data_IF_618534531102
#
_entry.id   IF_618534531102
#
_cell.length_a   1.000
_cell.length_b   1.000
_cell.length_c   1.000
_cell.angle_alpha   90.00
_cell.angle_beta   90.00
_cell.angle_gamma   90.00
#
_symmetry.space_group_name_H-M   'P 1'
#
loop_
_entity.id
_entity.type
_entity.pdbx_description
1 polymer ?
#
# COMPACT_ATOMS: atom_id res chain seq x y z
N UNK A 1 -11.98 47.24 -29.97
CA UNK A 1 -11.21 47.96 -29.30
C UNK A 1 -11.30 47.14 -27.83
N UNK A 2 -10.15 46.47 -27.93
CA UNK A 2 -9.59 45.47 -28.85
C UNK A 2 -9.20 44.36 -28.07
N UNK A 3 -9.34 43.29 -28.32
CA UNK A 3 -8.73 41.82 -28.06
C UNK A 3 -7.52 42.08 -27.42
N UNK A 4 -6.84 41.97 -26.45
CA UNK A 4 -5.66 41.82 -25.82
C UNK A 4 -4.91 40.40 -26.58
N UNK A 5 -4.46 39.87 -27.66
CA UNK A 5 -3.96 38.68 -27.42
C UNK A 5 -2.65 38.78 -26.93
N UNK A 6 -3.04 37.50 -25.75
CA UNK A 6 -1.81 36.87 -24.98
C UNK A 6 -0.87 36.11 -25.29
N UNK A 7 -0.09 36.80 -26.37
CA UNK A 7 1.42 35.96 -27.20
C UNK A 7 2.42 36.51 -26.82
N UNK A 8 3.06 36.12 -25.71
CA UNK A 8 4.18 36.14 -25.11
C UNK A 8 5.10 34.64 -25.71
N UNK A 9 4.91 34.09 -26.41
CA UNK A 9 5.65 32.58 -27.17
C UNK A 9 6.96 33.31 -26.79
N UNK A 10 7.89 32.18 -26.25
CA UNK A 10 9.43 32.05 -25.94
C UNK A 10 10.15 32.78 -27.23
N UNK A 11 10.76 33.83 -27.35
CA UNK A 11 11.47 33.90 -28.31
C UNK A 11 12.77 32.84 -29.10
N UNK A 12 12.35 32.05 -30.12
CA UNK A 12 12.58 31.22 -30.89
C UNK A 12 12.59 29.56 -30.33
N UNK A 13 11.38 29.79 -29.28
CA UNK A 13 10.85 28.49 -29.23
C UNK A 13 9.56 28.17 -30.49
N UNK A 14 9.93 27.75 -31.36
CA UNK A 14 8.68 26.92 -32.12
C UNK A 14 8.12 25.24 -31.97
N UNK A 15 6.81 25.32 -31.52
CA UNK A 15 5.60 24.17 -31.10
C UNK A 15 6.09 23.48 -32.48
N UNK A 16 6.59 22.25 -32.89
CA UNK A 16 6.60 21.50 -33.43
C UNK A 16 5.89 20.29 -33.04
N UNK A 17 4.40 20.03 -33.56
CA UNK A 17 3.39 19.13 -33.13
C UNK A 17 4.32 17.62 -33.31
N UNK A 18 5.56 18.02 -34.41
CA UNK A 18 5.96 16.62 -34.37
C UNK A 18 6.89 15.68 -33.22
N UNK A 19 7.58 17.29 -32.62
CA UNK A 19 8.08 17.16 -30.83
C UNK A 19 7.42 16.49 -29.83
N UNK A 20 6.19 16.37 -29.78
CA UNK A 20 5.27 15.70 -29.07
C UNK A 20 5.63 14.19 -29.21
N UNK A 21 6.10 13.70 -28.17
CA UNK A 21 6.16 12.42 -27.93
C UNK A 21 4.95 11.56 -28.22
N UNK A 22 4.74 10.87 -29.23
CA UNK A 22 3.49 9.91 -29.80
C UNK A 22 3.85 8.31 -29.33
N UNK A 23 4.08 8.47 -28.27
CA UNK A 23 4.29 6.57 -27.64
C UNK A 23 2.69 6.48 -27.07
N UNK A 24 2.15 5.54 -28.60
CA UNK A 24 1.30 4.65 -27.42
C UNK A 24 0.83 3.77 -26.64
N UNK A 25 2.28 4.10 -25.60
CA UNK A 25 2.75 3.42 -24.74
C UNK A 25 1.77 3.85 -23.15
N UNK A 26 0.47 2.67 -23.16
CA UNK A 26 0.24 3.68 -22.23
C UNK A 26 1.31 3.57 -20.76
N UNK A 27 0.64 4.57 -20.29
CA UNK A 27 1.62 5.14 -18.97
C UNK A 27 1.54 4.00 -18.12
N UNK A 28 2.37 4.00 -17.51
CA UNK A 28 2.46 2.62 -15.99
C UNK A 28 1.91 2.86 -14.74
N UNK A 29 1.29 1.82 -14.08
CA UNK A 29 0.26 2.01 -13.55
C UNK A 29 0.73 3.16 -12.16
N UNK A 30 -0.53 3.80 -11.74
CA UNK A 30 -0.47 4.70 -10.80
C UNK A 30 0.76 4.25 -9.72
N UNK A 31 0.68 2.84 -9.05
CA UNK A 31 1.31 2.11 -8.35
C UNK A 31 2.78 2.54 -8.68
N UNK A 32 3.08 1.72 -9.69
CA UNK A 32 4.23 1.70 -10.30
C UNK A 32 5.09 2.96 -10.36
N UNK A 33 4.53 4.10 -11.00
CA UNK A 33 4.82 5.35 -10.72
C UNK A 33 5.16 6.44 -9.27
N UNK A 34 4.42 6.23 -8.60
CA UNK A 34 4.42 6.81 -7.88
C UNK A 34 5.48 6.10 -6.15
N UNK A 35 5.11 4.82 -6.60
CA UNK A 35 5.90 3.93 -5.42
C UNK A 35 7.05 3.62 -5.88
N UNK A 36 8.13 3.02 -4.70
CA UNK A 36 8.95 2.34 -5.10
C UNK A 36 8.65 0.72 -4.01
N UNK A 37 8.57 -0.62 -4.35
CA UNK A 37 8.01 -1.81 -3.84
C UNK A 37 9.32 -2.46 -3.40
N UNK A 38 8.92 -2.75 -2.41
CA UNK A 38 9.97 -3.94 -1.78
C UNK A 38 9.58 -5.04 -0.60
N UNK A 39 10.39 -5.94 -0.74
CA UNK A 39 9.82 -7.29 -0.32
C UNK A 39 10.36 -7.83 0.88
N UNK A 40 10.21 -8.34 2.27
CA UNK A 40 10.13 -9.15 3.31
C UNK A 40 9.95 -10.31 2.91
N UNK A 41 10.83 -11.19 2.47
CA UNK A 41 10.77 -12.65 2.71
C UNK A 41 10.44 -13.06 4.56
N UNK A 42 10.66 -14.80 4.17
CA UNK A 42 10.85 -15.22 5.62
C UNK A 42 9.88 -14.40 7.13
N UNK A 43 8.98 -13.58 6.69
CA UNK A 43 8.74 -13.06 7.66
C UNK A 43 8.70 -13.49 9.61
N UNK A 44 9.17 -13.35 10.50
CA UNK A 44 9.27 -14.05 11.96
C UNK A 44 10.29 -16.01 11.62
N UNK A 45 10.66 -16.01 10.40
CA UNK A 45 11.42 -17.45 9.68
C UNK A 45 9.85 -18.18 9.33
N UNK A 46 8.74 -17.55 8.84
CA UNK A 46 7.60 -18.53 8.09
C UNK A 46 7.98 -18.53 7.02
N UNK A 47 8.48 -19.14 6.56
CA UNK A 47 9.00 -19.69 4.75
C UNK A 47 7.40 -19.53 4.14
N UNK A 48 7.93 -18.32 3.22
CA UNK A 48 6.86 -17.80 2.14
C UNK A 48 5.91 -17.14 2.37
N UNK A 49 5.63 -16.56 3.97
CA UNK A 49 5.01 -15.71 4.55
C UNK A 49 5.16 -14.06 4.19
N UNK A 50 5.39 -14.10 3.09
CA UNK A 50 6.37 -12.76 2.05
C UNK A 50 5.37 -11.71 2.15
N UNK A 51 5.91 -10.50 2.91
CA UNK A 51 5.09 -9.56 2.56
C UNK A 51 5.62 -8.30 1.35
N UNK A 52 4.90 -7.26 1.04
CA UNK A 52 5.42 -6.30 0.04
C UNK A 52 5.02 -4.57 0.82
N UNK A 53 5.99 -4.10 0.29
CA UNK A 53 5.96 -2.98 1.30
C UNK A 53 5.95 -1.56 0.07
N UNK A 54 5.05 -0.97 -0.57
CA UNK A 54 5.12 0.06 -0.99
C UNK A 54 5.40 1.67 -0.79
N UNK A 55 6.61 1.80 -0.72
CA UNK A 55 7.44 3.18 -0.41
C UNK A 55 6.68 4.61 -1.04
N UNK A 56 6.11 5.47 -0.99
CA UNK A 56 6.25 6.98 -1.46
C UNK A 56 7.44 7.55 -1.08
N UNK A 57 7.40 8.51 -2.29
CA UNK A 57 8.74 9.38 -1.96
C UNK A 57 8.90 10.67 -0.45
N UNK A 58 7.26 10.57 -0.25
CA UNK A 58 6.82 11.48 1.03
C UNK A 58 6.87 10.32 1.91
N UNK A 59 7.44 9.24 2.14
CA UNK A 59 8.15 8.49 3.26
C UNK A 59 6.60 7.51 3.77
N UNK A 60 5.65 7.93 3.29
CA UNK A 60 4.28 7.19 3.16
C UNK A 60 4.78 5.55 2.68
N UNK A 61 4.31 4.79 3.76
CA UNK A 61 4.38 3.25 3.54
C UNK A 61 3.19 2.38 3.24
N UNK A 62 3.06 1.67 2.52
CA UNK A 62 1.74 0.44 2.26
C UNK A 62 2.01 -0.58 2.65
N UNK A 63 1.48 -1.26 3.61
CA UNK A 63 1.80 -2.72 3.57
C UNK A 63 0.87 -3.70 3.11
N UNK A 64 1.06 -4.32 2.54
CA UNK A 64 0.22 -5.80 1.58
C UNK A 64 0.74 -7.08 1.12
N UNK A 65 0.38 -7.88 1.41
CA UNK A 65 0.83 -9.42 1.51
C UNK A 65 2.04 -9.44 -0.37
N UNK A 66 3.06 -10.35 -0.20
CA UNK A 66 3.39 -10.42 -1.75
C UNK A 66 2.25 -11.24 -2.41
N UNK A 67 2.88 -11.56 -3.90
CA UNK A 67 2.14 -12.43 -4.59
C UNK A 67 2.42 -14.06 -4.34
N UNK A 68 3.75 -13.89 -3.69
CA UNK A 68 4.07 -15.02 -3.18
C UNK A 68 3.56 -15.90 -1.80
N UNK A 69 2.73 -15.03 -1.30
CA UNK A 69 2.07 -15.31 0.19
C UNK A 69 1.10 -16.86 0.09
N UNK A 70 1.04 -17.54 0.61
CA UNK A 70 0.29 -18.55 0.69
C UNK A 70 -1.10 -18.07 0.36
N UNK A 71 -1.85 -17.21 1.15
CA UNK A 71 -3.08 -16.76 1.14
C UNK A 71 -3.48 -16.38 -0.11
N UNK A 72 -2.78 -16.46 -1.10
CA UNK A 72 -2.84 -15.64 -2.62
C UNK A 72 -2.57 -16.72 -3.52
N UNK A 73 -1.27 -17.66 -3.02
CA UNK A 73 -0.80 -18.62 -4.46
C UNK A 73 -1.33 -19.70 -4.29
N UNK A 74 -2.24 -19.72 -2.77
CA UNK A 74 -3.23 -21.14 -2.81
C UNK A 74 -4.57 -20.82 -2.87
N UNK A 75 -4.81 -19.72 -3.29
CA UNK A 75 -6.09 -18.62 -3.30
C UNK A 75 -7.55 -18.97 -1.75
N UNK A 76 -6.72 -18.65 -0.47
CA UNK A 76 -7.26 -19.49 0.42
C UNK A 76 -8.44 -18.52 0.26
N UNK A 77 -9.69 -18.84 1.16
CA UNK A 77 -10.11 -18.50 1.60
C UNK A 77 -10.77 -18.07 3.07
N UNK A 78 -10.58 -16.51 3.10
CA UNK A 78 -10.49 -15.58 4.48
C UNK A 78 -11.63 -15.68 4.91
N UNK A 79 -11.63 -16.15 6.19
CA UNK A 79 -13.00 -16.35 7.11
C UNK A 79 -12.87 -14.87 7.86
N UNK A 80 -12.05 -14.26 8.68
CA UNK A 80 -12.28 -13.44 8.92
C UNK A 80 -10.36 -12.28 9.53
N UNK A 81 -10.54 -11.44 9.95
CA UNK A 81 -9.69 -10.84 9.68
C UNK A 81 -9.40 -9.94 11.58
N UNK A 82 -8.22 -10.48 12.39
CA UNK A 82 -7.93 -10.03 13.88
C UNK A 82 -6.86 -8.94 13.90
N UNK A 83 -7.68 -7.73 14.29
CA UNK A 83 -6.86 -6.55 14.73
C UNK A 83 -6.35 -6.33 15.90
N UNK A 84 -6.32 -7.00 16.84
CA UNK A 84 -6.29 -7.53 18.32
C UNK A 84 -4.77 -8.41 18.34
N UNK A 85 -3.67 -7.63 18.40
CA UNK A 85 -2.42 -8.13 17.99
C UNK A 85 -1.59 -8.74 19.74
N UNK A 86 -2.06 -8.24 20.49
CA UNK A 86 -2.02 -8.36 22.04
C UNK A 86 -2.52 -7.63 23.29
N UNK A 87 -2.58 -8.26 24.36
CA UNK A 87 -3.53 -7.82 25.11
C UNK A 87 -3.55 -6.00 25.03
N UNK A 88 -4.15 -5.27 25.29
CA UNK A 88 -3.95 -3.86 25.21
C UNK A 88 -4.33 -3.45 23.99
N UNK A 89 -3.56 -4.23 22.78
CA UNK A 89 -3.37 -3.48 21.32
C UNK A 89 -4.67 -3.95 20.25
N UNK A 90 -5.23 -3.27 20.05
CA UNK A 90 -5.89 -3.05 19.04
C UNK A 90 -5.48 -2.17 17.97
N UNK A 91 -5.29 -2.85 16.49
CA UNK A 91 -5.12 -1.81 15.50
C UNK A 91 -6.10 -0.88 14.85
N UNK A 92 -7.20 -1.16 15.18
CA UNK A 92 -8.53 -0.48 14.93
C UNK A 92 -8.69 0.72 15.82
N UNK A 93 -8.36 0.72 17.13
CA UNK A 93 -8.43 2.11 17.90
C UNK A 93 -7.63 3.02 17.88
N UNK A 94 -6.56 3.19 16.59
CA UNK A 94 -5.97 4.21 16.03
C UNK A 94 -6.60 5.34 15.58
N UNK A 95 -6.46 6.60 16.99
CA UNK A 95 -7.18 7.69 16.81
C UNK A 95 -5.81 8.77 16.36
N UNK A 96 -5.42 8.71 15.12
CA UNK A 96 -4.72 9.56 14.34
C UNK A 96 -5.05 10.77 14.11
N UNK A 97 -4.24 12.05 14.52
CA UNK A 97 -5.14 13.48 14.60
C UNK A 97 -3.95 14.38 14.06
N UNK A 98 -4.18 15.52 12.97
CA UNK A 98 -3.38 16.53 13.10
C UNK A 98 -2.00 16.31 12.33
N UNK A 99 -1.40 17.41 11.65
CA UNK A 99 -0.14 16.80 11.39
C UNK A 99 0.98 16.47 11.51
N UNK A 100 1.28 16.49 13.06
CA UNK A 100 2.02 15.23 14.21
C UNK A 100 1.44 14.09 14.09
N UNK A 101 0.69 13.51 13.07
CA UNK A 101 -0.26 12.41 13.59
C UNK A 101 -0.02 11.52 15.20
N UNK A 102 -0.94 12.57 15.93
CA UNK A 102 -0.73 12.37 17.21
C UNK A 102 -1.64 11.17 17.70
N UNK A 103 -1.45 10.60 18.41
CA UNK A 103 -2.57 9.21 19.05
C UNK A 103 -1.76 7.98 17.90
N UNK A 104 -1.31 8.44 16.74
CA UNK A 104 -0.45 7.16 16.24
C UNK A 104 0.00 5.88 17.32
N UNK A 105 -0.55 4.55 16.71
CA UNK A 105 0.70 3.65 17.21
C UNK A 105 2.03 3.66 16.70
N UNK A 106 2.96 3.51 17.30
CA UNK A 106 4.08 3.39 16.76
C UNK A 106 4.56 1.94 16.56
N UNK A 107 4.83 1.02 15.88
CA UNK A 107 4.88 -0.12 14.88
C UNK A 107 6.52 -0.37 14.60
N UNK A 108 7.14 -1.19 15.25
CA UNK A 108 8.16 -1.82 14.45
C UNK A 108 8.03 -2.96 13.73
N UNK A 109 9.49 -3.22 12.73
CA UNK A 109 8.86 -4.12 11.59
C UNK A 109 8.85 -5.37 11.75
N UNK A 110 8.89 -5.94 13.12
CA UNK A 110 8.20 -7.29 13.39
C UNK A 110 6.89 -7.01 14.35
N UNK A 111 6.41 -5.71 14.79
CA UNK A 111 5.01 -5.71 14.94
C UNK A 111 4.16 -6.24 14.03
N UNK A 112 3.36 -7.07 14.52
CA UNK A 112 2.03 -7.00 14.18
C UNK A 112 1.15 -6.51 13.97
N UNK A 113 0.67 -6.27 12.91
CA UNK A 113 -0.51 -5.48 12.44
C UNK A 113 -2.19 -6.03 12.52
N UNK A 114 -2.19 -7.18 11.80
CA UNK A 114 -3.67 -8.29 12.09
C UNK A 114 -3.22 -9.75 11.49
N UNK A 115 -3.60 -10.37 12.03
CA UNK A 115 -4.19 -11.73 11.79
C UNK A 115 -4.90 -12.21 10.74
N UNK A 116 -4.77 -12.90 9.77
CA UNK A 116 -5.67 -13.46 8.61
C UNK A 116 -5.79 -14.75 9.24
N UNK A 117 -7.65 -15.24 9.35
CA UNK A 117 -7.80 -16.29 10.20
C UNK A 117 -8.96 -17.02 8.60
N UNK A 118 -8.18 -18.19 8.11
CA UNK A 118 -8.57 -19.25 7.07
C UNK A 118 -9.75 -19.37 7.68
N UNK A 119 -10.60 -20.20 6.55
CA UNK A 119 -11.42 -21.48 6.81
C UNK A 119 -11.15 -22.79 6.81
N UNK A 120 -9.71 -23.34 6.01
CA UNK A 120 -8.88 -24.48 6.43
C UNK A 120 -8.52 -24.21 7.44
N UNK A 121 -8.70 -23.23 8.56
CA UNK A 121 -8.22 -23.07 9.90
C UNK A 121 -6.67 -22.39 10.19
N UNK A 122 -6.19 -22.44 8.81
CA UNK A 122 -4.95 -21.58 8.79
C UNK A 122 -4.77 -20.23 9.54
N UNK A 123 -3.68 -19.74 10.02
CA UNK A 123 -3.51 -18.44 10.13
C UNK A 123 -2.16 -17.71 10.09
N UNK A 124 -2.32 -16.47 9.68
CA UNK A 124 -1.07 -15.81 8.55
C UNK A 124 -1.45 -14.49 9.68
N UNK A 125 -0.01 -13.87 9.99
CA UNK A 125 0.41 -12.90 10.96
C UNK A 125 1.19 -12.06 9.88
N UNK A 126 0.51 -10.73 9.71
CA UNK A 126 0.99 -9.42 8.83
C UNK A 126 1.42 -8.74 9.86
N UNK A 127 2.94 -8.63 9.52
CA UNK A 127 3.65 -7.70 10.04
C UNK A 127 3.95 -6.69 9.01
N UNK A 128 4.13 -5.42 10.38
CA UNK A 128 4.68 -4.17 9.98
C UNK A 128 5.97 -3.45 8.59
N UNK A 129 7.00 -4.54 8.74
CA UNK A 129 7.98 -4.58 8.10
C UNK A 129 8.72 -3.49 7.92
N UNK A 130 7.97 -2.32 8.60
CA UNK A 130 8.83 -1.00 8.81
C UNK A 130 8.79 -0.39 10.07
N UNK A 131 9.56 0.26 10.64
CA UNK A 131 9.31 1.21 11.72
C UNK A 131 8.71 2.62 11.10
N UNK A 132 7.81 2.98 12.25
CA UNK A 132 7.00 3.90 11.89
C UNK A 132 5.77 4.37 12.26
N UNK A 133 4.88 5.23 12.63
CA UNK A 133 3.66 5.35 12.54
C UNK A 133 2.34 4.97 11.84
N UNK A 134 1.47 3.88 12.38
CA UNK A 134 0.50 3.58 11.94
C UNK A 134 -0.90 4.30 11.59
N UNK A 135 -0.61 5.17 10.72
CA UNK A 135 -1.86 6.25 10.06
C UNK A 135 -3.08 5.63 9.46
N UNK A 136 -3.88 4.93 8.93
CA UNK A 136 -4.20 4.38 8.29
C UNK A 136 -4.32 2.51 8.72
N UNK A 137 -5.60 2.23 8.45
CA UNK A 137 -6.03 0.87 8.22
C UNK A 137 -7.15 0.20 7.27
N UNK A 138 -7.09 -0.30 6.36
CA UNK A 138 -7.94 -0.59 5.11
C UNK A 138 -9.20 -1.32 5.95
N UNK A 139 -10.29 -0.63 6.26
CA UNK A 139 -11.47 -1.18 7.56
C UNK A 139 -12.30 -1.82 6.03
N UNK A 140 -12.37 -2.34 4.94
CA UNK A 140 -13.21 -2.67 3.88
C UNK A 140 -12.69 -4.29 4.07
N UNK A 141 -11.31 -4.34 4.23
CA UNK A 141 -11.34 -6.34 4.94
C UNK A 141 -11.74 -6.43 5.64
N UNK A 142 -12.71 -6.01 6.67
CA UNK A 142 -13.28 -6.45 7.94
C UNK A 142 -14.43 -7.28 7.13
N UNK A 143 -15.13 -6.32 6.20
CA UNK A 143 -16.71 -6.28 5.75
C UNK A 143 -16.20 -7.34 4.33
N UNK A 144 -15.27 -7.55 3.77
CA UNK A 144 -14.80 -8.02 2.63
C UNK A 144 -13.54 -8.63 2.65
N UNK A 145 -12.73 -9.30 3.37
CA UNK A 145 -11.97 -9.85 3.51
C UNK A 145 -11.32 -10.64 2.72
N UNK A 146 -11.54 -11.63 1.57
CA UNK A 146 -11.03 -11.76 0.46
C UNK A 146 -10.47 -10.84 -0.80
N UNK A 147 -10.78 -9.37 -0.22
CA UNK A 147 -9.98 -8.70 -0.83
C UNK A 147 -8.18 -8.96 -0.64
N UNK A 148 -8.02 -8.83 0.29
CA UNK A 148 -6.75 -9.01 0.43
C UNK A 148 -5.97 -9.66 -0.68
N UNK A 149 -7.11 -11.05 -1.28
CA UNK A 149 -6.35 -11.90 -1.96
C UNK A 149 -6.79 -12.13 -3.47
N UNK A 150 -7.77 -10.81 -3.86
CA UNK A 150 -8.23 -10.58 -5.02
C UNK A 150 -7.41 -9.34 -5.87
N UNK A 151 -7.31 -8.43 -4.92
CA UNK A 151 -6.62 -7.08 -5.37
C UNK A 151 -5.41 -6.82 -4.71
N UNK A 152 -4.25 -8.03 -5.36
CA UNK A 152 -2.95 -7.78 -4.58
C UNK A 152 -2.54 -6.77 -5.77
N UNK A 153 -1.86 -5.79 -5.20
CA UNK A 153 -1.04 -4.98 -5.48
C UNK A 153 -1.71 -4.20 -7.50
N UNK A 154 -2.68 -3.48 -6.65
CA UNK A 154 -3.30 -2.62 -7.98
C UNK A 154 -3.44 -1.18 -7.42
#
# INVERSE_FOLDING_TARGET
MEEEDFDNGIPGFEFDENDWPTTNERPPPFVDRYFSRFYKTDMNGKIGEDHCVLCHSNKICIVTLAKSHPVITEKKVISSINFQVADGINRLDNKVSGKGKRGAQWVKPNSALCRIICEDGSQYTVCACVRGMLVEINETILTSPNFIAEKVCL
#
